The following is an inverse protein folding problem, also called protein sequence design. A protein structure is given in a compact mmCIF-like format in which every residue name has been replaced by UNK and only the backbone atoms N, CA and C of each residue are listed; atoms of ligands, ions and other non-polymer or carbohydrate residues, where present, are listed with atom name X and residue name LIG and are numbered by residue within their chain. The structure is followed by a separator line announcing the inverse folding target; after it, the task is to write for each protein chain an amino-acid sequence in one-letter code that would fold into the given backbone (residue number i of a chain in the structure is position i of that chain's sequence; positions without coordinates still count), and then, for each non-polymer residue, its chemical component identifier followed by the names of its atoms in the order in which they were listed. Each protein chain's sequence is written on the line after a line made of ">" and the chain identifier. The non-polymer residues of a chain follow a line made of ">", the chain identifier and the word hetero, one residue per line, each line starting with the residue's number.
data_IF_738807081763
#
_entry.id   IF_738807081763
#
_cell.length_a   1.000
_cell.length_b   1.000
_cell.length_c   1.000
_cell.angle_alpha   90.00
_cell.angle_beta   90.00
_cell.angle_gamma   90.00
#
_symmetry.space_group_name_H-M   'P 1'
#
loop_
_entity.id
_entity.type
_entity.pdbx_description
1 polymer ?
#
# COMPACT_ATOMS: atom_id res chain seq x y z
N UNK A 1 16.13 19.00 -15.33
CA UNK A 1 14.27 18.96 -15.56
C UNK A 1 13.65 17.70 -14.43
N UNK A 2 12.99 18.31 -13.51
CA UNK A 2 12.34 17.35 -12.71
C UNK A 2 10.60 16.93 -13.56
N UNK A 3 11.08 15.40 -13.68
CA UNK A 3 10.21 14.49 -14.15
C UNK A 3 9.36 13.89 -12.91
N UNK A 4 8.12 14.63 -13.47
CA UNK A 4 6.78 13.82 -12.71
C UNK A 4 6.32 12.16 -13.01
N UNK A 5 6.09 11.55 -12.07
CA UNK A 5 5.03 9.99 -12.27
C UNK A 5 4.54 10.11 -13.18
N UNK A 6 3.46 11.30 -13.62
CA UNK A 6 2.29 11.85 -14.31
C UNK A 6 3.02 12.09 -16.01
N UNK A 7 4.19 12.34 -16.07
CA UNK A 7 4.97 12.21 -17.61
C UNK A 7 4.91 11.06 -18.12
N UNK A 8 5.08 9.70 -17.17
CA UNK A 8 5.70 8.44 -17.80
C UNK A 8 4.92 7.33 -16.88
N UNK A 9 3.71 7.29 -16.40
CA UNK A 9 2.86 6.52 -15.97
C UNK A 9 1.30 6.86 -16.48
N UNK A 10 0.34 6.45 -17.06
CA UNK A 10 -1.39 6.38 -17.20
C UNK A 10 -1.59 6.88 -15.52
N UNK A 11 -2.16 7.61 -15.44
CA UNK A 11 -3.27 8.76 -14.75
C UNK A 11 -3.68 7.49 -13.98
N UNK A 12 -4.72 6.31 -14.45
CA UNK A 12 -5.15 5.41 -14.10
C UNK A 12 -4.16 4.69 -13.16
N UNK A 13 -3.50 4.28 -13.68
CA UNK A 13 -1.80 3.39 -12.64
C UNK A 13 -1.25 4.52 -11.50
N UNK A 14 -1.31 5.65 -12.02
CA UNK A 14 -1.18 6.82 -10.52
C UNK A 14 -2.31 6.62 -9.44
N UNK A 15 -3.20 6.84 -10.03
CA UNK A 15 -4.44 6.70 -8.86
C UNK A 15 -4.83 4.88 -8.36
N UNK A 16 -4.16 4.14 -8.89
CA UNK A 16 -3.94 3.26 -8.31
C UNK A 16 -2.71 2.79 -7.31
N UNK A 17 -1.58 3.77 -7.55
CA UNK A 17 -0.51 4.21 -6.43
C UNK A 17 -0.96 4.43 -5.11
N UNK A 18 -1.65 5.89 -5.31
CA UNK A 18 -1.93 6.75 -4.14
C UNK A 18 -2.92 5.70 -3.55
N UNK A 19 -3.78 4.72 -4.11
CA UNK A 19 -4.97 4.01 -3.32
C UNK A 19 -3.84 2.75 -2.30
N UNK A 20 -2.92 2.45 -2.98
CA UNK A 20 -2.11 1.48 -2.52
C UNK A 20 -1.63 2.40 -1.13
N UNK A 21 -1.09 2.77 -1.29
CA UNK A 21 -0.48 4.00 -0.51
C UNK A 21 -0.76 4.64 0.57
N UNK A 22 -2.66 4.87 0.50
CA UNK A 22 -3.57 5.62 1.85
C UNK A 22 -4.29 4.19 1.97
N UNK A 23 -4.04 3.26 1.46
CA UNK A 23 -4.26 1.76 2.18
C UNK A 23 -3.60 1.45 3.23
N UNK A 24 -2.16 1.17 2.85
CA UNK A 24 -1.53 0.93 3.85
C UNK A 24 -1.30 1.81 4.74
N UNK A 25 -1.23 3.30 4.68
CA UNK A 25 -1.56 4.17 6.02
C UNK A 25 -2.86 4.26 6.63
N UNK A 26 -3.54 3.58 6.19
CA UNK A 26 -5.21 3.07 7.18
C UNK A 26 -4.80 2.04 7.78
N UNK A 27 -4.05 1.25 7.32
CA UNK A 27 -4.15 -0.22 7.70
C UNK A 27 -3.00 0.21 9.14
N UNK A 28 -1.78 0.86 8.96
CA UNK A 28 -1.46 1.17 10.20
C UNK A 28 -1.57 2.37 11.23
N UNK A 29 -2.54 2.93 10.98
CA UNK A 29 -3.41 3.79 11.80
C UNK A 29 -4.48 2.87 12.90
N UNK A 30 -4.96 2.15 11.92
CA UNK A 30 -5.87 1.07 12.79
C UNK A 30 -5.41 0.01 13.31
N UNK A 31 -3.76 -0.75 13.18
CA UNK A 31 -2.83 -1.54 14.28
C UNK A 31 -2.26 -0.62 15.64
N UNK A 32 -2.31 0.72 15.19
CA UNK A 32 -1.61 1.65 15.94
C UNK A 32 -2.82 1.82 17.21
N UNK A 33 -3.82 2.25 16.72
CA UNK A 33 -5.59 1.93 17.52
C UNK A 33 -5.21 0.88 18.34
N UNK A 34 -5.60 -0.75 17.62
CA UNK A 34 -5.65 -1.52 18.07
C UNK A 34 -4.28 -1.97 19.11
N UNK A 35 -3.10 -1.47 19.52
CA UNK A 35 -2.24 -1.63 19.93
C UNK A 35 -2.48 -1.24 21.33
N UNK A 36 -2.83 0.35 21.30
CA UNK A 36 -3.33 1.02 21.94
C UNK A 36 -4.46 0.64 23.06
N UNK A 37 -5.44 0.31 22.14
CA UNK A 37 -6.64 -0.66 22.88
C UNK A 37 -6.44 -2.16 23.61
N UNK A 38 -4.93 -2.84 23.10
CA UNK A 38 -4.90 -3.21 24.31
C UNK A 38 -3.97 -3.23 25.44
N UNK A 39 -3.14 -2.38 25.48
CA UNK A 39 -2.43 -1.96 26.62
C UNK A 39 -3.57 -1.35 27.07
N UNK A 40 -5.29 -0.93 27.16
CA UNK A 40 -5.96 -0.37 27.65
C UNK A 40 -6.93 -1.86 28.44
N UNK A 41 -6.65 -2.68 28.21
CA UNK A 41 -7.42 -4.16 28.30
C UNK A 41 -8.37 -3.88 27.32
N UNK A 42 -8.60 -3.21 27.15
CA UNK A 42 -10.20 -3.40 25.61
C UNK A 42 -10.32 -4.05 24.47
N UNK A 43 -9.96 -5.93 24.66
CA UNK A 43 -9.80 -6.69 23.79
C UNK A 43 -10.70 -6.72 22.87
N UNK A 44 -12.05 -6.62 23.44
CA UNK A 44 -13.04 -6.79 22.03
C UNK A 44 -12.65 -5.87 21.02
N UNK A 45 -12.63 -4.25 21.11
CA UNK A 45 -12.20 -3.35 20.19
C UNK A 45 -11.05 -3.58 19.43
N UNK A 46 -9.71 -3.81 20.34
CA UNK A 46 -8.56 -4.09 19.40
C UNK A 46 -9.07 -5.34 18.59
N UNK A 47 -9.61 -6.46 18.96
CA UNK A 47 -10.04 -7.25 17.84
C UNK A 47 -10.98 -6.76 16.61
N UNK A 48 -11.38 -5.87 16.79
CA UNK A 48 -12.05 -5.24 15.46
C UNK A 48 -11.35 -4.34 15.01
N UNK A 49 -10.41 -3.73 15.10
CA UNK A 49 -9.51 -3.28 14.40
C UNK A 49 -8.33 -3.86 13.91
N UNK A 50 -8.30 -4.86 14.78
CA UNK A 50 -7.11 -6.33 14.03
C UNK A 50 -7.89 -6.74 12.53
N UNK A 51 -8.83 -7.11 12.78
CA UNK A 51 -9.66 -7.50 11.55
C UNK A 51 -10.00 -7.22 10.59
N UNK A 52 -10.24 -5.29 10.75
CA UNK A 52 -10.08 -4.67 9.77
C UNK A 52 -8.31 -4.16 8.96
N UNK A 53 -7.85 -4.17 9.68
CA UNK A 53 -6.00 -4.18 9.04
C UNK A 53 -5.79 -5.24 8.38
N UNK A 54 -6.62 -6.52 8.29
CA UNK A 54 -6.25 -8.20 7.89
C UNK A 54 -7.17 -7.53 6.45
N UNK A 55 -8.10 -6.72 6.42
CA UNK A 55 -9.12 -6.72 5.23
C UNK A 55 -8.28 -5.69 4.63
N UNK A 56 -7.79 -4.48 4.85
CA UNK A 56 -7.18 -3.71 4.35
C UNK A 56 -5.37 -3.93 3.13
N UNK A 57 -5.09 -4.72 4.64
CA UNK A 57 -3.46 -5.90 3.81
C UNK A 57 -4.44 -6.64 2.81
N UNK A 58 -4.97 -7.69 2.95
CA UNK A 58 -5.73 -8.14 1.59
C UNK A 58 -6.11 -7.10 0.48
N UNK A 59 -6.57 -6.01 0.73
CA UNK A 59 -7.07 -5.14 -0.56
C UNK A 59 -5.94 -4.00 -0.93
N UNK A 60 -4.93 -4.53 0.06
CA UNK A 60 -3.40 -3.98 -0.61
C UNK A 60 -2.80 -4.60 -1.35
N UNK A 61 -3.13 -6.40 -1.54
CA UNK A 61 -2.17 -7.21 -2.19
C UNK A 61 -3.12 -7.21 -3.64
N UNK A 62 -4.31 -6.83 -3.37
CA UNK A 62 -5.03 -6.68 -4.94
C UNK A 62 -4.23 -5.28 -5.37
N UNK A 63 -4.07 -4.13 -5.19
CA UNK A 63 -3.95 -3.44 -5.47
C UNK A 63 -2.42 -3.34 -6.19
N UNK A 64 -1.47 -4.09 -5.17
CA UNK A 64 0.01 -4.33 -5.55
C UNK A 64 0.37 -5.31 -7.17
N UNK A 65 -0.46 -6.08 -6.95
CA UNK A 65 -0.84 -6.84 -7.98
C UNK A 65 -1.15 -6.23 -9.15
N UNK A 66 -2.75 -5.16 -9.40
CA UNK A 66 -2.93 -4.48 -10.32
C UNK A 66 -1.48 -3.34 -11.06
N UNK A 67 -0.91 -3.02 -10.23
CA UNK A 67 0.34 -1.91 -10.19
C UNK A 67 1.40 -2.57 -10.53
N UNK A 68 1.71 -3.71 -10.41
CA UNK A 68 2.99 -4.74 -11.09
C UNK A 68 2.12 -4.81 -12.20
N UNK A 69 1.36 -5.53 -12.73
CA UNK A 69 0.94 -5.66 -14.08
C UNK A 69 1.04 -4.20 -15.25
N UNK A 70 -0.07 -3.00 -14.60
CA UNK A 70 0.51 -1.92 -14.99
C UNK A 70 1.42 -1.53 -15.48
N UNK A 71 2.52 -1.83 -14.89
CA UNK A 71 3.45 -1.39 -14.49
C UNK A 71 4.96 -1.97 -15.76
N UNK A 72 4.21 -3.32 -15.90
CA UNK A 72 4.64 -4.24 -17.22
C UNK A 72 4.25 -3.82 -18.44
N UNK A 73 3.26 -3.41 -18.25
CA UNK A 73 2.42 -2.97 -19.70
C UNK A 73 2.78 -1.29 -20.29
N UNK A 74 3.27 -0.72 -19.73
CA UNK A 74 4.23 0.80 -19.70
C UNK A 74 5.10 0.22 -20.97
N UNK A 75 5.39 1.38 -21.75
CA UNK A 75 6.56 1.55 -22.71
C UNK A 75 7.40 2.38 -22.19
N UNK A 76 7.64 2.23 -20.53
CA UNK A 76 9.03 3.25 -20.09
C UNK A 76 10.21 2.22 -20.05
N UNK A 77 11.10 3.12 -19.74
CA UNK A 77 12.34 2.43 -19.25
C UNK A 77 12.55 1.53 -18.71
N UNK A 78 13.26 0.29 -18.95
CA UNK A 78 13.38 -0.75 -17.70
C UNK A 78 14.04 -0.34 -16.12
N UNK A 79 14.57 0.59 -16.50
CA UNK A 79 15.61 1.37 -15.25
C UNK A 79 14.29 1.86 -14.12
N UNK A 80 13.45 2.55 -15.03
CA UNK A 80 12.83 3.47 -14.09
C UNK A 80 11.36 1.92 -13.78
N UNK A 81 11.47 1.00 -14.64
CA UNK A 81 9.96 0.04 -14.06
C UNK A 81 10.57 -0.72 -12.94
N UNK A 82 12.04 -0.54 -12.61
CA UNK A 82 12.51 -1.36 -11.85
C UNK A 82 12.99 -0.53 -10.49
N UNK A 83 12.76 0.86 -10.50
CA UNK A 83 12.48 1.72 -9.26
C UNK A 83 11.33 1.93 -8.99
N UNK A 84 10.13 1.46 -9.82
CA UNK A 84 8.81 1.44 -9.31
C UNK A 84 8.53 0.51 -8.75
N UNK A 85 9.09 -0.95 -9.08
CA UNK A 85 8.75 -2.03 -8.18
C UNK A 85 9.56 -1.96 -6.65
N UNK A 86 10.63 -1.67 -6.65
CA UNK A 86 11.57 -1.07 -5.67
C UNK A 86 10.34 -0.49 -4.46
N UNK A 87 9.67 0.65 -5.18
CA UNK A 87 9.09 1.53 -4.29
C UNK A 87 7.43 0.94 -3.84
N UNK A 88 6.88 0.03 -4.85
CA UNK A 88 5.75 -1.50 -4.34
C UNK A 88 6.41 -2.00 -3.28
N UNK A 89 7.65 -2.75 -3.41
CA UNK A 89 8.32 -3.55 -2.73
C UNK A 89 8.46 -2.59 -0.81
N UNK A 90 8.84 -1.48 -0.99
CA UNK A 90 9.06 -0.82 0.22
C UNK A 90 7.74 -0.74 1.02
N UNK A 91 6.86 -0.35 0.57
CA UNK A 91 5.19 -0.22 0.82
C UNK A 91 4.68 -1.41 1.54
N UNK A 92 4.90 -2.78 0.54
CA UNK A 92 4.62 -3.89 0.81
C UNK A 92 5.55 -4.55 2.21
N UNK A 93 6.77 -4.08 2.33
CA UNK A 93 7.48 -3.99 3.96
C UNK A 93 6.89 -4.14 4.87
N UNK A 94 6.25 -2.52 4.93
CA UNK A 94 5.40 -1.73 5.71
C UNK A 94 4.62 -2.32 6.11
N UNK A 95 3.54 -2.80 4.85
CA UNK A 95 2.30 -3.73 5.26
C UNK A 95 2.64 -5.37 6.29
N UNK A 96 3.29 -5.82 5.89
CA UNK A 96 3.97 -7.25 6.71
C UNK A 96 4.14 -6.56 8.06
N UNK A 97 4.77 -5.49 8.39
CA UNK A 97 5.27 -5.44 9.63
C UNK A 97 4.50 -4.80 10.57
N UNK A 98 3.06 -4.98 10.02
CA UNK A 98 1.93 -4.47 10.16
C UNK A 98 1.06 -5.91 11.07
#
# INVERSE_FOLDING_TARGET
>A
MKLLLLDVLPRELISVFKNYAEIIKEAANEFSRAITLLNDMRIGESRTLLANVIKLLDKSGELKFAIEEGVVRTSTDPGFKEEILVLITMLDEIGDSI
#
